data_IF_695176896714
#
_entry.id   IF_695176896714
#
_cell.length_a   1.000
_cell.length_b   1.000
_cell.length_c   1.000
_cell.angle_alpha   90.00
_cell.angle_beta   90.00
_cell.angle_gamma   90.00
#
_symmetry.space_group_name_H-M   'P 1'
#
loop_
_entity.id
_entity.type
_entity.pdbx_description
1 polymer ?
#
# COMPACT_ATOMS: atom_id res chain seq x y z
N UNK A 1 56.29 72.18 31.74
CA UNK A 1 55.37 72.81 32.51
C UNK A 1 53.89 71.94 32.60
N UNK A 2 53.25 71.06 33.38
CA UNK A 2 52.09 70.98 33.95
C UNK A 2 51.48 72.09 34.61
N UNK A 3 50.16 71.60 35.23
CA UNK A 3 49.28 71.03 35.04
C UNK A 3 47.65 71.55 34.89
N UNK A 4 46.83 71.35 34.98
CA UNK A 4 46.14 69.67 35.06
C UNK A 4 44.41 70.02 35.16
N UNK A 5 43.83 68.91 35.81
CA UNK A 5 42.39 68.29 35.83
C UNK A 5 41.08 69.33 35.83
N UNK A 6 39.91 68.94 36.17
CA UNK A 6 39.16 68.01 36.10
C UNK A 6 37.67 67.88 35.47
N UNK A 7 37.21 66.96 35.46
CA UNK A 7 35.43 66.61 34.93
C UNK A 7 34.50 67.42 35.24
N UNK A 8 33.36 67.28 34.83
CA UNK A 8 32.25 67.67 35.16
C UNK A 8 31.27 66.87 34.24
N UNK A 9 29.83 66.00 34.56
CA UNK A 9 28.81 65.81 33.74
C UNK A 9 27.62 66.47 33.11
N UNK A 10 27.04 66.30 32.57
CA UNK A 10 25.72 66.64 32.15
C UNK A 10 24.65 65.94 30.96
N UNK A 11 23.81 65.14 31.19
CA UNK A 11 22.98 64.23 30.46
C UNK A 11 22.22 64.61 29.64
N UNK A 12 22.20 64.05 28.39
CA UNK A 12 21.29 64.52 27.31
C UNK A 12 20.12 63.48 27.44
N UNK A 13 19.15 64.37 27.39
CA UNK A 13 17.61 63.90 27.12
C UNK A 13 17.41 62.82 26.38
N UNK A 14 17.10 61.46 27.17
CA UNK A 14 16.50 60.41 25.67
C UNK A 14 14.88 60.29 26.00
N UNK A 15 14.80 60.89 25.21
CA UNK A 15 13.46 60.80 25.08
C UNK A 15 12.87 58.87 24.84
N UNK A 16 11.78 58.36 25.58
CA UNK A 16 11.63 56.71 25.86
C UNK A 16 10.33 56.87 24.45
N UNK A 17 11.22 56.21 23.67
CA UNK A 17 9.86 55.78 22.97
C UNK A 17 9.30 53.97 23.00
N UNK A 18 8.41 53.95 23.60
CA UNK A 18 7.45 52.68 23.64
C UNK A 18 7.90 52.07 22.48
N UNK A 19 8.75 51.04 22.01
CA UNK A 19 8.51 50.45 21.11
C UNK A 19 7.29 49.33 21.44
N UNK A 20 6.03 49.25 21.22
CA UNK A 20 5.72 48.21 21.28
C UNK A 20 5.89 47.23 20.21
N UNK A 21 6.46 46.10 20.63
CA UNK A 21 6.88 44.81 20.04
C UNK A 21 5.77 44.09 20.14
N UNK A 22 4.93 43.94 18.74
CA UNK A 22 3.92 43.87 18.27
C UNK A 22 4.48 41.92 17.83
N UNK A 23 4.49 41.01 19.04
CA UNK A 23 4.50 39.43 18.40
C UNK A 23 3.61 39.19 17.56
N UNK A 24 4.08 38.61 16.56
CA UNK A 24 3.22 38.47 15.31
C UNK A 24 3.77 36.79 15.69
N UNK A 25 2.62 36.19 16.31
CA UNK A 25 2.25 34.64 16.68
C UNK A 25 1.98 34.07 15.09
N UNK A 26 3.33 33.77 14.26
CA UNK A 26 2.97 33.21 12.86
C UNK A 26 2.10 31.64 13.23
N UNK A 27 1.04 31.50 13.11
CA UNK A 27 0.37 30.40 13.36
C UNK A 27 0.30 29.14 12.17
N UNK A 28 1.91 28.84 12.64
CA UNK A 28 2.07 26.99 12.16
C UNK A 28 1.00 26.56 11.70
N UNK A 29 -0.10 26.63 10.36
CA UNK A 29 -0.63 25.93 9.65
C UNK A 29 -0.24 24.24 10.15
N UNK A 30 -1.03 23.09 10.65
CA UNK A 30 -0.45 21.66 11.25
C UNK A 30 -0.55 20.76 9.67
N UNK A 31 0.80 20.86 8.99
CA UNK A 31 0.48 19.94 7.98
C UNK A 31 -0.10 18.30 7.95
N UNK A 32 -0.86 17.97 9.49
CA UNK A 32 -1.66 16.80 9.54
C UNK A 32 -2.74 16.57 8.40
N UNK A 33 -2.99 17.59 8.37
CA UNK A 33 -4.38 17.12 7.36
C UNK A 33 -4.23 16.12 5.84
N UNK A 34 -3.12 16.14 5.69
CA UNK A 34 -2.82 14.68 4.41
C UNK A 34 -2.78 13.53 5.11
N UNK A 35 -2.13 13.66 6.25
CA UNK A 35 -1.72 12.79 6.79
C UNK A 35 -2.71 11.48 7.43
N UNK A 36 -4.35 11.97 8.02
CA UNK A 36 -5.38 11.51 7.79
C UNK A 36 -6.05 11.09 6.90
N UNK A 37 -5.83 11.28 5.38
CA UNK A 37 -6.24 11.06 3.98
C UNK A 37 -5.78 9.62 3.79
N UNK A 38 -4.72 9.43 3.93
CA UNK A 38 -4.13 7.56 4.03
C UNK A 38 -4.46 6.99 5.55
N UNK A 39 -5.02 7.15 6.36
CA UNK A 39 -5.59 6.42 7.36
C UNK A 39 -6.90 5.48 7.10
N UNK A 40 -6.58 3.91 6.45
CA UNK A 40 -7.98 3.48 6.54
C UNK A 40 -9.04 3.76 7.88
N UNK A 41 -10.28 4.00 7.38
CA UNK A 41 -11.28 3.58 8.54
C UNK A 41 -12.25 2.24 7.64
N UNK A 42 -12.18 1.87 9.35
CA UNK A 42 -12.77 0.20 8.98
C UNK A 42 -14.33 0.58 8.74
N UNK A 43 -15.11 -0.46 8.36
CA UNK A 43 -16.63 -0.10 8.46
C UNK A 43 -17.35 -0.14 9.81
N UNK A 44 -18.43 0.63 9.95
CA UNK A 44 -18.99 0.70 11.31
C UNK A 44 -20.34 -0.16 10.90
N UNK A 45 -21.00 -1.07 11.79
CA UNK A 45 -22.37 -1.55 11.72
C UNK A 45 -22.03 -3.12 10.53
N UNK A 46 -23.11 -4.06 10.23
CA UNK A 46 -22.97 -4.94 9.57
C UNK A 46 -22.26 -4.65 7.89
N UNK A 47 -21.53 -5.86 7.59
CA UNK A 47 -20.47 -6.05 6.57
C UNK A 47 -21.34 -6.92 5.50
N UNK A 48 -21.32 -6.75 4.63
CA UNK A 48 -22.07 -7.34 3.42
C UNK A 48 -20.79 -9.21 3.39
N UNK A 49 -21.10 -10.16 3.53
CA UNK A 49 -20.77 -11.42 3.41
C UNK A 49 -21.37 -11.77 2.02
N UNK A 50 -20.50 -11.98 0.97
CA UNK A 50 -21.57 -12.08 -0.75
C UNK A 50 -20.68 -13.74 -0.44
N UNK A 51 -21.48 -14.71 -0.65
CA UNK A 51 -21.52 -15.76 -1.56
C UNK A 51 -20.62 -15.46 -3.21
N UNK A 52 -19.88 -16.56 -2.62
CA UNK A 52 -19.47 -16.33 -4.61
C UNK A 52 -19.27 -17.81 -5.46
N UNK A 53 -19.88 -17.53 -6.58
CA UNK A 53 -20.12 -18.44 -7.38
C UNK A 53 -18.49 -19.14 -7.74
N UNK A 54 -18.25 -20.52 -8.16
CA UNK A 54 -17.67 -20.78 -8.60
C UNK A 54 -17.45 -20.48 -10.32
N UNK A 55 -16.49 -19.61 -11.02
CA UNK A 55 -15.91 -19.58 -11.76
C UNK A 55 -15.04 -20.58 -12.65
N UNK A 56 -14.44 -21.44 -12.28
CA UNK A 56 -13.52 -22.23 -12.89
C UNK A 56 -13.50 -23.41 -12.53
N UNK A 57 -12.40 -24.90 -12.77
CA UNK A 57 -12.49 -25.89 -12.63
C UNK A 57 -12.30 -26.04 -10.96
N UNK A 58 -11.86 -26.95 -10.59
CA UNK A 58 -11.22 -27.20 -8.83
C UNK A 58 -10.10 -28.02 -9.72
N UNK A 59 -8.92 -27.22 -8.52
CA UNK A 59 -7.56 -28.09 -8.79
C UNK A 59 -6.63 -28.37 -7.10
N UNK A 60 -6.96 -29.53 -7.42
CA UNK A 60 -6.07 -30.20 -6.20
C UNK A 60 -4.57 -30.42 -6.55
N UNK A 61 -3.60 -29.72 -6.31
CA UNK A 61 -2.15 -29.70 -6.82
C UNK A 61 -1.23 -28.88 -5.51
N UNK A 62 -0.21 -30.12 -5.46
CA UNK A 62 0.55 -29.73 -4.35
C UNK A 62 1.15 -27.54 -4.52
N UNK A 63 1.03 -27.03 -3.77
CA UNK A 63 1.76 -26.08 -3.54
C UNK A 63 3.29 -26.14 -3.33
N UNK A 64 3.78 -25.32 -4.24
CA UNK A 64 5.56 -25.04 -4.19
C UNK A 64 5.77 -23.35 -3.70
N UNK A 65 4.84 -22.67 -3.60
CA UNK A 65 4.77 -21.35 -2.96
C UNK A 65 4.08 -20.71 -2.81
N UNK A 66 4.15 -19.27 -3.07
CA UNK A 66 2.80 -18.10 -3.25
C UNK A 66 3.28 -17.15 -4.24
N UNK A 67 1.97 -16.51 -4.32
CA UNK A 67 2.22 -14.91 -4.70
C UNK A 67 1.26 -14.34 -3.96
N UNK A 68 1.76 -13.12 -3.28
CA UNK A 68 1.05 -11.55 -2.20
C UNK A 68 0.62 -10.88 -3.54
N UNK A 69 -0.30 -10.72 -4.42
CA UNK A 69 -1.05 -9.82 -5.26
C UNK A 69 -1.35 -8.52 -4.73
N UNK A 70 -0.87 -7.34 -4.99
CA UNK A 70 -0.85 -5.93 -4.66
C UNK A 70 -1.59 -5.28 -5.48
N UNK A 71 -2.81 -4.58 -5.79
CA UNK A 71 -3.38 -3.77 -6.76
C UNK A 71 -2.96 -2.31 -6.42
N UNK A 72 -2.62 -1.41 -7.60
CA UNK A 72 -1.77 0.15 -7.09
C UNK A 72 -3.66 0.30 -7.29
N UNK A 73 -4.06 1.20 -6.47
CA UNK A 73 -5.42 1.57 -6.15
C UNK A 73 -5.29 3.04 -6.82
N UNK A 74 -4.46 3.76 -6.85
CA UNK A 74 -4.63 5.14 -8.15
C UNK A 74 -4.85 4.69 -9.08
N UNK A 75 -3.82 3.89 -9.81
CA UNK A 75 -4.38 3.10 -11.31
C UNK A 75 -5.96 2.68 -11.48
N UNK A 76 -5.97 1.87 -10.32
CA UNK A 76 -7.53 1.28 -10.06
C UNK A 76 -8.44 1.79 -10.15
N UNK A 77 -8.58 2.80 -9.43
CA UNK A 77 -9.28 4.09 -9.16
C UNK A 77 -9.62 4.86 -9.79
N UNK A 78 -8.64 4.98 -11.18
CA UNK A 78 -8.60 5.83 -12.58
C UNK A 78 -9.94 5.88 -13.40
N UNK A 79 -10.89 7.16 -12.75
CA UNK A 79 -12.16 7.25 -13.46
C UNK A 79 -13.66 6.26 -12.87
N UNK A 80 -12.92 5.76 -11.55
CA UNK A 80 -13.80 4.65 -10.86
C UNK A 80 -14.38 5.79 -9.09
N UNK A 81 -14.07 6.71 -9.27
CA UNK A 81 -14.51 7.58 -7.81
C UNK A 81 -15.97 7.36 -7.65
N UNK A 82 -16.41 7.56 -8.38
CA UNK A 82 -18.45 7.56 -8.72
C UNK A 82 -18.83 6.17 -8.61
N UNK A 83 -17.73 5.18 -8.94
CA UNK A 83 -18.94 3.87 -9.10
C UNK A 83 -19.28 3.22 -7.71
N UNK A 84 -20.60 2.85 -7.33
CA UNK A 84 -20.69 2.46 -5.94
C UNK A 84 -20.08 0.93 -5.52
N UNK A 85 -19.96 0.42 -6.91
CA UNK A 85 -19.00 -1.19 -6.28
C UNK A 85 -17.51 -1.08 -5.98
N UNK A 86 -17.17 -0.02 -5.97
CA UNK A 86 -15.90 0.21 -5.65
C UNK A 86 -15.83 1.72 -4.65
N UNK A 87 -17.08 2.18 -4.28
CA UNK A 87 -16.56 3.65 -3.53
C UNK A 87 -15.98 3.49 -2.12
N UNK A 88 -15.50 2.00 -1.81
CA UNK A 88 -14.95 2.16 -0.20
C UNK A 88 -13.74 2.00 -0.67
N UNK A 89 -12.65 1.62 -1.70
CA UNK A 89 -11.58 1.86 -2.26
C UNK A 89 -11.41 3.08 -2.85
N UNK A 90 -12.34 3.88 -3.70
CA UNK A 90 -12.20 4.62 -4.38
C UNK A 90 -12.07 6.15 -4.24
N UNK A 91 -13.20 6.24 -3.54
CA UNK A 91 -14.57 7.69 -3.10
C UNK A 91 -13.71 8.27 -2.00
N UNK A 92 -12.09 7.92 -1.46
CA UNK A 92 -11.75 8.30 -0.37
C UNK A 92 -12.74 8.72 1.15
N UNK A 93 -13.49 8.23 1.18
CA UNK A 93 -14.52 8.15 2.26
C UNK A 93 -14.11 7.22 3.45
N UNK A 94 -13.33 5.93 2.59
CA UNK A 94 -12.42 5.06 3.88
C UNK A 94 -11.21 4.94 4.33
N UNK A 95 -10.56 6.17 3.44
CA UNK A 95 -9.20 6.45 3.36
C UNK A 95 -8.98 6.48 2.09
N UNK A 96 -7.87 6.92 1.59
CA UNK A 96 -7.22 6.69 0.21
C UNK A 96 -6.10 5.64 0.34
N UNK A 97 -6.12 4.68 -0.38
CA UNK A 97 -5.42 3.64 -0.27
C UNK A 97 -4.34 3.90 -1.55
N UNK A 98 -3.14 3.19 -1.06
CA UNK A 98 -1.71 2.99 -2.05
C UNK A 98 -2.01 1.70 -2.73
N UNK A 99 -1.22 0.53 -2.43
CA UNK A 99 -1.39 -0.49 -2.83
C UNK A 99 -2.66 -1.36 -1.49
N UNK A 100 -3.27 -2.20 -1.83
CA UNK A 100 -4.44 -3.06 -1.45
C UNK A 100 -3.99 -4.63 -1.69
N UNK A 101 -4.00 -5.58 -0.50
CA UNK A 101 -3.92 -6.86 -1.07
C UNK A 101 -5.04 -7.05 -2.09
N UNK A 102 -5.00 -7.89 -3.53
CA UNK A 102 -6.09 -8.50 -4.21
C UNK A 102 -5.99 -10.01 -3.75
N UNK A 103 -5.08 -10.43 -2.97
CA UNK A 103 -5.00 -11.61 -2.39
C UNK A 103 -4.26 -12.48 -2.39
N UNK A 104 -3.59 -13.67 -1.74
CA UNK A 104 -2.55 -14.48 -1.70
C UNK A 104 -2.80 -15.71 -2.38
N UNK A 105 -2.10 -15.81 -3.28
CA UNK A 105 -2.22 -17.36 -4.25
C UNK A 105 -1.64 -18.24 -3.87
N UNK A 106 -1.93 -19.60 -3.83
CA UNK A 106 -0.93 -20.58 -3.84
C UNK A 106 -0.62 -20.77 -5.31
N UNK A 107 0.89 -21.19 -5.57
CA UNK A 107 1.84 -21.67 -6.67
C UNK A 107 1.97 -23.25 -6.66
N UNK A 108 1.93 -23.97 -8.11
CA UNK A 108 1.96 -25.20 -7.79
C UNK A 108 2.82 -25.64 -9.21
N UNK A 109 3.43 -26.58 -9.06
CA UNK A 109 4.64 -27.16 -10.21
C UNK A 109 4.35 -26.66 -11.43
N UNK A 110 5.56 -26.58 -12.35
CA UNK A 110 5.01 -26.26 -13.85
C UNK A 110 3.83 -25.36 -14.05
N UNK A 111 4.05 -24.19 -13.34
CA UNK A 111 3.09 -23.17 -13.76
C UNK A 111 1.65 -23.55 -13.23
N UNK A 112 0.85 -24.34 -12.75
CA UNK A 112 -0.06 -24.84 -12.37
C UNK A 112 -0.42 -23.93 -10.98
N UNK A 113 -1.72 -24.08 -10.06
CA UNK A 113 -1.81 -23.50 -8.78
C UNK A 113 -3.35 -24.25 -8.77
N UNK A 114 -3.30 -24.14 -7.20
CA UNK A 114 -4.37 -24.78 -6.79
C UNK A 114 -5.59 -23.50 -6.71
N UNK A 115 -7.06 -24.08 -6.84
CA UNK A 115 -7.82 -23.18 -6.73
C UNK A 115 -9.21 -23.89 -6.34
N UNK A 116 -10.15 -22.96 -5.96
CA UNK A 116 -11.49 -23.69 -6.01
C UNK A 116 -11.12 -25.00 -5.07
N UNK A 117 -10.90 -25.06 -4.40
CA UNK A 117 -10.81 -26.36 -3.25
C UNK A 117 -12.26 -26.24 -2.37
N UNK A 118 -12.62 -27.65 -2.37
CA UNK A 118 -14.01 -27.57 -1.72
C UNK A 118 -14.05 -26.73 0.07
N UNK A 119 -14.70 -26.18 -0.01
CA UNK A 119 -14.83 -25.56 1.55
C UNK A 119 -16.46 -25.16 1.92
N UNK A 120 -16.12 -25.52 3.58
CA UNK A 120 -17.56 -24.82 3.77
C UNK A 120 -17.40 -23.80 4.61
N UNK A 121 -16.44 -23.40 4.77
CA UNK A 121 -16.05 -22.43 5.34
C UNK A 121 -16.16 -20.78 4.90
N UNK A 122 -16.60 -19.74 5.49
CA UNK A 122 -16.71 -18.34 5.42
C UNK A 122 -16.04 -17.60 6.13
N UNK A 123 -15.66 -16.15 5.51
CA UNK A 123 -15.16 -15.39 6.71
C UNK A 123 -16.06 -14.73 7.36
N UNK A 124 -16.04 -14.74 8.71
CA UNK A 124 -17.03 -13.88 9.63
C UNK A 124 -17.21 -12.73 9.95
N UNK A 125 -18.20 -11.85 10.30
CA UNK A 125 -18.42 -10.79 10.03
C UNK A 125 -16.82 -9.82 10.58
N UNK A 126 -16.42 -10.55 11.81
CA UNK A 126 -15.12 -10.03 12.77
C UNK A 126 -14.10 -10.11 11.24
N UNK A 127 -13.64 -11.02 10.67
CA UNK A 127 -12.74 -11.59 9.76
C UNK A 127 -13.09 -10.24 8.91
N UNK A 128 -13.98 -10.17 8.21
CA UNK A 128 -13.87 -9.58 7.13
C UNK A 128 -13.85 -8.02 7.35
N UNK A 129 -14.68 -7.49 8.64
CA UNK A 129 -14.11 -6.27 9.10
C UNK A 129 -12.29 -6.05 9.12
N UNK A 130 -11.86 -6.66 9.95
CA UNK A 130 -10.47 -6.85 9.64
C UNK A 130 -9.67 -6.77 8.74
N UNK A 131 -9.96 -7.55 7.49
CA UNK A 131 -9.63 -7.28 6.27
C UNK A 131 -9.52 -6.19 5.71
N UNK A 132 -10.80 -5.03 5.81
CA UNK A 132 -11.56 -3.79 5.18
C UNK A 132 -9.78 -2.92 4.59
N UNK A 133 -9.43 -2.84 5.54
CA UNK A 133 -7.95 -1.80 5.60
C UNK A 133 -7.04 -2.60 5.26
N UNK A 134 -6.92 -3.82 4.86
CA UNK A 134 -6.08 -4.79 3.41
C UNK A 134 -6.08 -4.74 2.51
N UNK A 135 -7.94 -4.75 1.96
CA UNK A 135 -8.33 -4.89 1.39
C UNK A 135 -9.86 -4.72 0.93
N UNK A 136 -9.84 -2.95 0.73
CA UNK A 136 -11.13 -2.38 0.74
C UNK A 136 -12.60 -3.34 0.06
N UNK A 137 -12.50 -4.53 -0.33
CA UNK A 137 -13.76 -5.08 -1.06
C UNK A 137 -13.97 -6.06 -1.01
N UNK A 138 -15.29 -6.18 -0.11
CA UNK A 138 -15.67 -7.95 0.46
C UNK A 138 -16.14 -8.37 -0.70
N UNK A 139 -16.18 -8.41 -1.58
CA UNK A 139 -16.49 -9.30 -2.50
C UNK A 139 -15.16 -9.77 -3.40
N UNK A 140 -14.00 -8.66 -3.04
CA UNK A 140 -13.07 -9.65 -3.77
C UNK A 140 -12.32 -10.39 -1.97
N UNK A 141 -12.25 -9.95 -1.19
CA UNK A 141 -12.42 -10.40 0.07
C UNK A 141 -12.63 -12.12 0.38
N UNK A 142 -13.97 -12.48 0.05
CA UNK A 142 -14.73 -13.31 -0.28
C UNK A 142 -14.43 -14.07 -1.35
N UNK A 143 -14.08 -14.04 -2.67
CA UNK A 143 -13.61 -14.64 -3.80
C UNK A 143 -11.77 -14.88 -3.46
N UNK A 144 -10.99 -14.07 -3.02
CA UNK A 144 -9.82 -14.68 -2.72
C UNK A 144 -9.98 -15.78 -2.11
N UNK A 145 -10.77 -15.78 -0.69
CA UNK A 145 -11.07 -16.97 0.10
C UNK A 145 -11.35 -18.27 -0.92
N UNK A 146 -12.57 -18.20 -1.28
CA UNK A 146 -13.13 -19.04 -1.81
C UNK A 146 -12.48 -19.80 -2.67
N UNK A 147 -12.02 -18.89 -3.79
CA UNK A 147 -10.77 -19.38 -5.01
C UNK A 147 -9.20 -20.09 -4.40
N UNK A 148 -8.56 -19.50 -3.61
CA UNK A 148 -7.43 -19.43 -3.26
C UNK A 148 -7.20 -20.40 -1.68
N UNK A 149 -7.68 -19.33 -1.31
CA UNK A 149 -7.46 -19.64 0.37
C UNK A 149 -7.90 -20.59 0.47
N UNK A 150 -8.71 -21.30 0.39
CA UNK A 150 -9.72 -22.74 0.69
C UNK A 150 -8.55 -23.80 0.47
N UNK A 151 -7.43 -23.73 -0.56
CA UNK A 151 -6.92 -24.67 -1.14
C UNK A 151 -5.25 -24.31 -0.11
N UNK A 152 -5.33 -23.24 0.61
CA UNK A 152 -4.18 -23.29 1.44
C UNK A 152 -4.78 -23.62 3.01
N UNK A 153 -5.93 -23.92 3.55
CA UNK A 153 -6.00 -23.88 4.96
C UNK A 153 -7.89 -24.10 4.51
N UNK A 154 -8.09 -24.59 5.89
CA UNK A 154 -9.88 -25.27 6.30
C UNK A 154 -10.38 -24.51 6.83
N UNK A 155 -10.14 -23.02 6.99
CA UNK A 155 -10.31 -21.60 8.13
C UNK A 155 -9.75 -20.55 7.28
N UNK A 156 -11.08 -19.59 6.68
CA UNK A 156 -11.35 -18.35 6.36
C UNK A 156 -10.24 -17.79 7.34
N UNK A 157 -10.62 -17.12 8.26
CA UNK A 157 -9.98 -16.32 8.93
C UNK A 157 -8.17 -17.31 9.57
N UNK A 158 -7.70 -18.09 9.37
CA UNK A 158 -6.62 -18.22 9.06
C UNK A 158 -5.65 -17.71 7.80
N UNK A 159 -6.38 -18.02 6.56
CA UNK A 159 -6.16 -17.41 5.30
C UNK A 159 -5.79 -16.00 5.64
N UNK A 160 -7.03 -15.48 5.63
CA UNK A 160 -6.85 -13.85 6.79
C UNK A 160 -5.44 -13.47 7.07
N UNK A 161 -5.48 -14.23 8.59
CA UNK A 161 -4.34 -14.00 8.97
C UNK A 161 -2.66 -14.00 8.59
N UNK A 162 -2.80 -15.15 8.11
CA UNK A 162 -1.69 -15.44 7.10
C UNK A 162 -1.21 -14.09 6.16
N UNK A 163 -2.27 -13.88 5.29
CA UNK A 163 -2.34 -12.48 4.59
C UNK A 163 -1.98 -11.29 5.53
N UNK A 164 -2.71 -11.21 6.01
CA UNK A 164 -2.33 -10.11 6.99
C UNK A 164 -0.62 -9.74 7.63
N UNK A 165 -0.29 -10.74 8.14
CA UNK A 165 0.85 -10.96 8.65
C UNK A 165 2.38 -11.06 7.56
N UNK A 166 2.11 -11.76 6.24
CA UNK A 166 2.67 -10.77 5.37
C UNK A 166 2.54 -9.60 4.65
N UNK A 167 1.52 -8.85 4.60
CA UNK A 167 1.35 -7.25 4.72
C UNK A 167 1.79 -6.58 5.63
N UNK A 168 1.13 -6.82 6.59
CA UNK A 168 1.97 -5.94 7.66
C UNK A 168 3.99 -6.00 7.87
N UNK A 169 4.53 -7.55 7.65
CA UNK A 169 6.18 -7.70 7.33
C UNK A 169 6.64 -6.55 6.04
N UNK A 170 5.91 -6.21 5.64
CA UNK A 170 6.75 -4.64 4.46
C UNK A 170 6.52 -3.45 4.75
N UNK A 171 7.53 -3.10 4.76
CA UNK A 171 7.85 -1.51 4.49
C UNK A 171 7.59 -0.98 3.15
N UNK A 172 6.34 0.02 2.64
CA UNK A 172 6.18 0.24 1.96
C UNK A 172 7.23 1.66 1.63
N UNK A 173 7.58 1.72 0.44
CA UNK A 173 8.69 2.95 -0.24
C UNK A 173 7.26 4.01 -0.77
N UNK A 174 7.64 5.10 -0.67
CA UNK A 174 6.67 6.34 -0.99
C UNK A 174 6.83 5.87 -2.59
N UNK A 175 5.57 5.53 -3.05
CA UNK A 175 5.25 5.49 -4.60
C UNK A 175 4.67 6.36 -5.23
N UNK A 176 4.65 7.59 -4.33
CA UNK A 176 4.00 8.94 -5.04
C UNK A 176 5.21 9.43 -5.40
N UNK A 177 6.04 9.74 -4.65
CA UNK A 177 7.80 10.43 -4.89
C UNK A 177 7.91 9.50 -6.37
N UNK A 178 8.28 7.87 -6.02
CA UNK A 178 8.60 7.35 -7.22
C UNK A 178 7.92 7.72 -8.57
N UNK A 179 7.06 7.81 -8.48
CA UNK A 179 5.84 8.22 -9.53
C UNK A 179 6.73 9.67 -10.56
N UNK A 180 7.31 10.00 -9.53
CA UNK A 180 7.43 11.73 -10.56
C UNK A 180 8.89 11.22 -11.28
N UNK A 181 9.85 10.16 -10.78
CA UNK A 181 11.07 9.84 -11.74
C UNK A 181 11.06 9.67 -12.82
N UNK A 182 12.11 10.51 -13.40
CA UNK A 182 12.16 10.48 -15.36
C UNK A 182 12.48 9.45 -15.57
N UNK A 183 12.36 8.75 -16.82
CA UNK A 183 12.86 7.49 -17.13
C UNK A 183 12.67 6.50 -16.19
N UNK A 184 11.28 6.16 -15.44
CA UNK A 184 11.42 5.44 -14.38
C UNK A 184 10.74 3.76 -15.02
N UNK A 185 12.07 2.83 -14.73
CA UNK A 185 12.02 1.44 -15.37
C UNK A 185 11.18 0.40 -14.27
N UNK A 186 10.58 -0.25 -15.30
CA UNK A 186 10.33 -1.85 -14.12
C UNK A 186 11.40 -2.02 -13.29
N UNK A 187 12.77 -1.67 -13.57
CA UNK A 187 13.92 -2.11 -12.76
C UNK A 187 14.07 -0.98 -11.82
N UNK A 188 14.12 0.00 -11.70
CA UNK A 188 13.72 0.75 -10.76
C UNK A 188 12.51 0.70 -9.49
N UNK A 189 11.41 0.36 -9.94
CA UNK A 189 10.29 0.15 -9.06
C UNK A 189 11.12 -1.33 -8.40
N UNK A 190 11.34 -2.27 -8.48
CA UNK A 190 11.88 -3.43 -7.59
C UNK A 190 12.60 -3.12 -7.05
N UNK A 191 13.82 -2.44 -7.85
CA UNK A 191 15.14 -1.84 -6.69
C UNK A 191 14.52 -1.30 -5.17
N UNK A 192 13.33 0.05 -5.77
CA UNK A 192 12.83 0.52 -4.84
C UNK A 192 12.30 -0.22 -4.01
N UNK A 193 11.44 -0.98 -4.17
CA UNK A 193 11.27 -2.07 -2.96
C UNK A 193 12.35 -2.48 -2.28
N UNK A 194 13.00 -3.70 -2.75
CA UNK A 194 13.84 -4.46 -2.38
C UNK A 194 15.01 -3.69 -1.36
N UNK A 195 15.21 -2.01 -1.76
CA UNK A 195 16.33 -1.25 -1.25
C UNK A 195 15.09 -0.78 0.37
N UNK A 196 14.06 -0.65 0.40
CA UNK A 196 13.06 -0.80 1.40
C UNK A 196 12.79 -1.85 2.38
N UNK A 197 12.90 -3.31 1.72
CA UNK A 197 12.91 -4.47 2.44
C UNK A 197 14.32 -5.30 2.35
N UNK A 198 14.91 -5.26 3.33
CA UNK A 198 16.19 -5.71 3.39
C UNK A 198 16.47 -7.48 3.03
N UNK A 199 15.54 -8.28 3.34
CA UNK A 199 15.13 -9.68 2.88
C UNK A 199 14.52 -9.77 1.58
N UNK A 200 14.78 -9.31 0.99
CA UNK A 200 13.77 -9.07 -0.71
C UNK A 200 14.82 -8.43 -1.42
N UNK A 201 14.90 -9.39 -3.14
CA UNK A 201 15.84 -9.23 -4.24
C UNK A 201 14.79 -8.82 -5.11
N UNK A 202 15.09 -7.93 -6.01
CA UNK A 202 14.37 -7.64 -7.01
C UNK A 202 13.87 -8.31 -7.95
N UNK A 203 14.70 -9.56 -8.18
CA UNK A 203 13.73 -10.67 -8.73
C UNK A 203 12.72 -11.45 -7.95
N UNK A 204 12.37 -10.76 -6.81
CA UNK A 204 11.43 -11.78 -6.20
C UNK A 204 9.79 -10.54 -6.11
N UNK A 205 10.25 -9.53 -7.15
CA UNK A 205 9.32 -8.65 -7.06
C UNK A 205 9.14 -8.74 -8.75
N UNK A 206 7.71 -8.90 -8.75
CA UNK A 206 6.82 -8.92 -10.12
C UNK A 206 5.89 -7.58 -10.35
N UNK A 207 5.88 -7.62 -11.80
CA UNK A 207 4.88 -6.24 -12.07
C UNK A 207 4.23 -6.63 -13.40
N UNK A 208 2.94 -6.16 -12.54
CA UNK A 208 1.73 -6.16 -14.15
C UNK A 208 1.63 -4.48 -13.90
N UNK A 209 2.29 -4.27 -15.78
CA UNK A 209 1.86 -2.95 -16.42
C UNK A 209 0.59 -3.29 -17.28
N UNK A 210 -0.14 -2.24 -17.18
CA UNK A 210 -1.29 -1.85 -18.59
C UNK A 210 -0.74 -2.20 -19.98
N UNK A 211 -1.60 -1.72 -20.85
CA UNK A 211 -0.67 -1.66 -22.26
C UNK A 211 -0.34 -0.20 -22.81
N UNK A 212 -0.83 0.84 -21.49
CA UNK A 212 -0.75 2.03 -22.08
C UNK A 212 1.13 2.22 -20.67
N UNK A 213 1.43 0.96 -20.23
CA UNK A 213 2.74 1.11 -19.22
C UNK A 213 2.50 1.95 -17.89
N UNK A 214 0.82 1.88 -17.86
CA UNK A 214 0.73 2.09 -16.40
C UNK A 214 0.79 1.00 -15.02
N UNK A 215 1.32 1.12 -13.91
CA UNK A 215 1.45 -0.09 -13.11
C UNK A 215 0.00 -0.45 -12.41
N UNK A 216 -0.55 -1.68 -12.65
CA UNK A 216 -1.60 -1.96 -12.21
C UNK A 216 -1.18 -3.11 -10.58
N UNK A 217 -0.50 -3.71 -10.62
CA UNK A 217 -0.12 -5.22 -9.54
C UNK A 217 1.04 -4.72 -9.57
N UNK A 218 1.57 -5.08 -8.07
CA UNK A 218 3.02 -5.68 -7.93
C UNK A 218 2.45 -7.42 -7.18
N UNK A 219 3.19 -7.92 -7.89
CA UNK A 219 3.56 -9.11 -7.01
C UNK A 219 4.41 -10.12 -6.74
N UNK A 220 4.55 -10.37 -5.18
CA UNK A 220 5.00 -10.41 -4.41
C UNK A 220 5.59 -12.24 -4.57
N UNK A 221 6.85 -12.81 -4.89
CA UNK A 221 6.67 -13.84 -4.80
C UNK A 221 7.69 -14.78 -3.53
N UNK A 222 6.65 -16.12 -3.25
CA UNK A 222 7.59 -16.70 -2.05
C UNK A 222 7.54 -17.95 -2.24
N UNK A 223 8.59 -18.82 -1.39
CA UNK A 223 8.84 -19.89 -1.28
C UNK A 223 7.66 -20.79 -0.37
N UNK A 224 7.55 -21.78 -0.65
CA UNK A 224 6.65 -22.92 0.26
C UNK A 224 6.95 -22.87 1.93
N UNK A 225 7.41 -21.92 2.50
CA UNK A 225 8.08 -21.74 3.78
C UNK A 225 8.05 -19.95 3.61
N UNK A 226 6.89 -19.34 3.07
CA UNK A 226 7.15 -18.10 3.02
C UNK A 226 7.91 -16.68 3.06
N UNK A 227 9.14 -17.31 2.78
CA UNK A 227 10.64 -16.35 2.74
C UNK A 227 10.15 -15.77 0.94
N UNK A 228 11.16 -14.66 0.86
CA UNK A 228 10.70 -14.20 -0.65
C UNK A 228 11.71 -15.40 -1.32
N UNK A 229 11.05 -15.17 -3.14
CA UNK A 229 11.64 -16.13 -3.54
C UNK A 229 11.99 -15.58 -5.08
N UNK A 230 12.56 -15.92 -6.13
CA UNK A 230 12.49 -14.92 -6.96
C UNK A 230 11.19 -15.45 -8.05
N UNK A 231 10.56 -14.80 -8.73
CA UNK A 231 9.40 -14.65 -9.46
C UNK A 231 10.09 -16.05 -10.87
N UNK A 232 8.88 -16.60 -11.31
CA UNK A 232 8.84 -16.68 -12.64
C UNK A 232 8.67 -15.84 -13.96
N UNK A 233 9.13 -16.28 -14.83
CA UNK A 233 9.00 -15.24 -16.14
C UNK A 233 7.46 -15.08 -16.32
N UNK A 234 6.56 -15.94 -15.40
CA UNK A 234 4.93 -15.27 -15.69
C UNK A 234 4.60 -14.18 -14.68
N UNK A 235 5.56 -14.21 -13.91
CA UNK A 235 5.00 -13.71 -12.47
C UNK A 235 5.97 -12.49 -12.53
N UNK A 236 6.93 -12.83 -13.27
CA UNK A 236 7.81 -11.38 -13.06
C UNK A 236 7.94 -10.08 -13.64
N UNK A 237 6.30 -10.27 -15.08
CA UNK A 237 6.54 -9.52 -15.54
C UNK A 237 7.53 -9.04 -16.51
N UNK A 238 7.16 -7.42 -17.19
CA UNK A 238 8.36 -7.09 -18.00
C UNK A 238 9.66 -7.25 -17.42
N UNK A 239 10.57 -6.92 -18.06
CA UNK A 239 11.75 -6.73 -18.04
C UNK A 239 12.25 -5.78 -17.66
N UNK A 240 13.81 -5.79 -16.37
CA UNK A 240 14.10 -4.68 -15.76
C UNK A 240 14.29 -2.96 -16.30
N UNK A 241 14.78 -3.28 -17.87
CA UNK A 241 14.49 -1.92 -18.48
C UNK A 241 13.26 -0.94 -19.19
N UNK A 242 12.28 -1.86 -19.41
CA UNK A 242 11.34 -1.47 -19.44
C UNK A 242 10.59 -0.07 -19.18
N UNK A 243 10.37 0.76 -19.99
CA UNK A 243 9.93 1.83 -19.30
C UNK A 243 8.56 1.96 -18.71
N UNK A 244 8.10 2.38 -17.59
CA UNK A 244 6.94 2.37 -16.78
C UNK A 244 6.34 3.69 -16.15
N UNK A 245 5.07 3.68 -16.19
CA UNK A 245 4.22 4.83 -14.99
C UNK A 245 4.14 4.32 -13.65
N UNK A 246 3.22 5.42 -13.04
CA UNK A 246 2.53 4.80 -11.36
C UNK A 246 2.11 6.09 -11.31
N UNK A 247 0.39 5.85 -11.65
CA UNK A 247 -0.21 6.79 -11.28
C UNK A 247 -0.57 7.40 -10.09
N UNK A 248 -0.82 8.43 -9.87
CA UNK A 248 -0.45 9.49 -8.52
C UNK A 248 -1.95 10.16 -8.22
N UNK A 249 -2.69 10.31 -8.94
CA UNK A 249 -4.41 10.88 -8.90
C UNK A 249 -5.45 10.32 -7.93
N UNK A 250 -5.68 10.35 -7.38
CA UNK A 250 -6.96 10.08 -6.28
C UNK A 250 -7.95 11.13 -5.20
#
# INVERSE_FOLDING_TARGET
MSPGQRDEKGHGRMRWFTLVSGLILTLLLPATALAQAYQCRTPQGRISLPAIERDGPVRQTRITGYTLSLSWSPEFCRFRDDEPRHARQCSGRAGRFAFIVHGLWPEGPRNSYPQWCPTRDQPTQLEMRGAMCMSPDTRLVARQWAKHGSCMVNDAGAYLRITQVLWNSLRWPDFDRLSRRRGLTAGNVRDTFAEANPYWDAEDVGLVVNERGWLREMRLCYGADFMPAACDRRRFGPSNGTEMRIWRGM
#
